data_IF_734122879882
#
_entry.id   IF_734122879882
#
_cell.length_a   1.000
_cell.length_b   1.000
_cell.length_c   1.000
_cell.angle_alpha   90.00
_cell.angle_beta   90.00
_cell.angle_gamma   90.00
#
_symmetry.space_group_name_H-M   'P 1'
#
loop_
_entity.id
_entity.type
_entity.pdbx_description
1 polymer ?
#
# COMPACT_ATOMS: atom_id res chain seq x y z
N UNK A 1 5.96 -1.77 -33.99
CA UNK A 1 5.29 -3.36 -33.41
C UNK A 1 4.66 -2.62 -31.87
N UNK A 2 3.17 -3.21 -31.95
CA UNK A 2 2.38 -2.86 -30.76
C UNK A 2 3.05 -4.13 -29.80
N UNK A 3 3.90 -3.49 -28.64
CA UNK A 3 3.91 -4.67 -27.36
C UNK A 3 3.14 -4.46 -26.37
N UNK A 4 2.55 -6.01 -26.42
CA UNK A 4 1.59 -6.20 -25.68
C UNK A 4 1.81 -6.74 -23.95
N UNK A 5 1.32 -6.76 -22.90
CA UNK A 5 1.71 -6.85 -21.74
C UNK A 5 0.25 -7.70 -21.09
N UNK A 6 0.97 -9.19 -21.14
CA UNK A 6 -0.30 -10.06 -20.13
C UNK A 6 0.01 -10.40 -18.89
N UNK A 7 -0.91 -10.49 -18.11
CA UNK A 7 -1.20 -10.87 -16.65
C UNK A 7 -1.21 -12.34 -16.71
N UNK A 8 -0.35 -12.94 -16.00
CA UNK A 8 0.20 -14.22 -15.98
C UNK A 8 -0.26 -14.87 -14.08
N UNK A 9 -0.33 -16.25 -14.09
CA UNK A 9 -0.20 -16.98 -12.85
C UNK A 9 -1.40 -16.30 -11.78
N UNK A 10 -2.56 -16.58 -11.88
CA UNK A 10 -3.87 -16.46 -11.31
C UNK A 10 -3.81 -17.26 -9.76
N UNK A 11 -3.02 -18.07 -9.08
CA UNK A 11 -2.98 -18.82 -8.04
C UNK A 11 -4.17 -17.87 -6.70
N UNK A 12 -3.58 -16.60 -7.30
CA UNK A 12 -4.40 -15.98 -5.90
C UNK A 12 -5.05 -14.61 -6.24
N UNK A 13 -6.10 -15.43 -7.09
CA UNK A 13 -6.90 -14.47 -8.13
C UNK A 13 -8.21 -15.01 -7.33
N UNK A 14 -9.18 -13.67 -6.83
CA UNK A 14 -9.96 -14.09 -6.76
C UNK A 14 -11.23 -12.89 -6.43
N UNK A 15 -12.85 -12.93 -6.25
CA UNK A 15 -13.03 -12.09 -6.19
C UNK A 15 -13.06 -11.02 -5.04
N UNK A 16 -12.48 -9.75 -4.82
CA UNK A 16 -11.85 -8.84 -4.44
C UNK A 16 -11.70 -7.37 -4.27
N UNK A 17 -11.99 -6.69 -3.43
CA UNK A 17 -12.15 -4.83 -3.77
C UNK A 17 -10.84 -4.45 -4.71
N UNK A 18 -11.16 -3.93 -5.70
CA UNK A 18 -9.90 -3.78 -6.57
C UNK A 18 -8.55 -2.51 -6.20
N UNK A 19 -9.38 -1.96 -5.05
CA UNK A 19 -8.43 -1.09 -4.53
C UNK A 19 -7.14 -1.82 -3.62
N UNK A 20 -7.32 -3.19 -2.95
CA UNK A 20 -6.43 -3.97 -2.19
C UNK A 20 -5.58 -4.43 -3.11
N UNK A 21 -6.40 -4.73 -4.71
CA UNK A 21 -5.28 -5.51 -5.75
C UNK A 21 -4.39 -4.24 -6.56
N UNK A 22 -4.79 -2.93 -6.60
CA UNK A 22 -3.82 -2.03 -6.61
C UNK A 22 -3.06 -1.19 -6.02
N UNK A 23 -3.53 -1.76 -4.43
CA UNK A 23 -2.31 -1.60 -3.13
C UNK A 23 -1.27 -2.51 -3.22
N UNK A 24 -1.62 -3.55 -3.17
CA UNK A 24 -0.82 -5.06 -4.05
C UNK A 24 0.25 -4.69 -4.95
N UNK A 25 -0.63 -4.08 -6.51
CA UNK A 25 0.41 -3.23 -7.22
C UNK A 25 1.56 -2.97 -7.26
N UNK A 26 0.95 -1.91 -6.26
CA UNK A 26 1.64 -0.45 -5.58
C UNK A 26 2.80 -1.30 -5.15
N UNK A 27 2.86 -2.15 -4.36
CA UNK A 27 3.85 -2.47 -2.86
C UNK A 27 5.16 -3.71 -3.94
N UNK A 28 4.52 -3.85 -4.65
CA UNK A 28 5.60 -4.89 -5.82
C UNK A 28 6.44 -3.81 -6.03
N UNK A 29 6.72 -2.20 -6.31
CA UNK A 29 7.63 -1.35 -7.00
C UNK A 29 8.74 -1.60 -5.23
N UNK A 30 8.74 -1.89 -4.36
CA UNK A 30 9.38 -1.53 -3.44
C UNK A 30 9.95 -2.96 -3.49
N UNK A 31 9.69 -3.97 -3.95
CA UNK A 31 10.84 -5.01 -3.91
C UNK A 31 10.55 -6.11 -2.98
N UNK A 32 11.54 -6.98 -2.82
CA UNK A 32 12.02 -8.32 -1.63
C UNK A 32 12.55 -7.33 -0.46
N UNK A 33 13.19 -6.32 -0.88
CA UNK A 33 13.79 -5.48 0.73
C UNK A 33 12.40 -4.35 0.82
N UNK A 34 11.16 -4.24 0.21
CA UNK A 34 10.60 -3.68 0.76
C UNK A 34 10.67 -2.05 1.10
N UNK A 35 11.61 -1.56 -0.60
CA UNK A 35 12.57 -0.09 -0.26
C UNK A 35 11.13 0.69 -0.89
N UNK A 36 10.62 1.92 0.20
CA UNK A 36 9.84 2.11 0.73
C UNK A 36 9.37 3.49 -0.48
N UNK A 37 11.05 4.02 -0.92
CA UNK A 37 11.36 4.75 -1.85
C UNK A 37 10.97 4.81 -3.26
N UNK A 38 10.92 3.53 -3.55
CA UNK A 38 10.15 3.19 -4.71
C UNK A 38 8.51 2.91 -4.65
N UNK A 39 7.91 3.08 -3.50
CA UNK A 39 6.45 3.28 -4.04
C UNK A 39 5.94 4.34 -4.72
N UNK A 40 5.38 4.27 -5.37
CA UNK A 40 4.35 5.11 -6.43
C UNK A 40 3.95 6.53 -5.77
N UNK A 41 4.53 7.41 -5.96
CA UNK A 41 4.11 9.31 -5.52
C UNK A 41 2.80 9.14 -5.96
N UNK A 42 2.12 10.20 -5.55
CA UNK A 42 1.18 10.84 -5.42
C UNK A 42 0.65 11.14 -6.82
N UNK A 43 1.59 11.52 -8.04
CA UNK A 43 1.15 11.77 -9.14
C UNK A 43 1.56 10.52 -10.33
N UNK A 44 2.29 9.47 -9.76
CA UNK A 44 2.13 8.31 -10.67
C UNK A 44 0.91 7.29 -10.40
N UNK A 45 0.14 7.68 -9.28
CA UNK A 45 -0.72 6.94 -8.98
C UNK A 45 -1.72 7.66 -9.23
N UNK A 46 -1.96 8.86 -9.41
CA UNK A 46 -3.33 9.32 -10.64
C UNK A 46 -3.02 9.09 -12.08
N UNK A 47 -2.15 9.10 -12.21
CA UNK A 47 -1.75 8.52 -13.84
C UNK A 47 -2.36 7.24 -13.77
N UNK A 48 -1.64 6.41 -12.81
CA UNK A 48 -2.57 4.91 -13.10
C UNK A 48 -3.87 4.89 -12.89
N UNK A 49 -4.36 5.72 -12.34
CA UNK A 49 -6.03 5.98 -11.93
C UNK A 49 -6.74 6.35 -13.32
N UNK A 50 -6.30 7.49 -13.82
CA UNK A 50 -6.67 7.79 -15.15
C UNK A 50 -6.56 7.03 -16.14
N UNK A 51 -5.38 6.06 -16.04
CA UNK A 51 -5.29 4.43 -17.04
C UNK A 51 -6.64 3.34 -16.84
N UNK A 52 -6.47 3.51 -15.63
CA UNK A 52 -7.36 2.15 -15.01
C UNK A 52 -8.97 2.30 -15.01
N UNK A 53 -9.48 3.51 -14.34
CA UNK A 53 -10.98 3.99 -14.07
C UNK A 53 -11.48 5.17 -14.86
N UNK A 54 -10.37 4.82 -16.00
CA UNK A 54 -11.16 6.36 -16.93
C UNK A 54 -11.09 7.84 -16.28
N UNK A 55 -10.77 8.11 -14.99
CA UNK A 55 -10.94 8.66 -14.35
C UNK A 55 -9.54 9.31 -12.95
N UNK A 56 -9.12 10.24 -12.31
CA UNK A 56 -8.33 10.07 -11.23
C UNK A 56 -8.90 10.98 -10.19
N UNK A 57 -9.19 10.51 -8.89
CA UNK A 57 -9.72 11.39 -7.86
C UNK A 57 -8.81 11.04 -6.52
N UNK A 58 -9.43 12.40 -5.36
CA UNK A 58 -8.35 11.83 -4.24
C UNK A 58 -9.13 10.96 -3.54
N UNK A 59 -10.34 10.42 -4.03
CA UNK A 59 -11.06 8.97 -2.95
C UNK A 59 -10.90 8.20 -3.68
N UNK A 60 -10.31 7.79 -4.65
CA UNK A 60 -9.31 6.44 -4.97
C UNK A 60 -8.66 6.40 -4.42
N UNK A 61 -7.69 7.42 -4.65
CA UNK A 61 -6.27 7.43 -3.80
C UNK A 61 -6.40 7.24 -2.10
N UNK A 62 -7.30 7.51 -1.58
CA UNK A 62 -7.70 7.13 -0.34
C UNK A 62 -8.01 6.00 -0.27
N UNK A 63 -8.99 5.58 -0.90
CA UNK A 63 -9.11 4.31 -0.65
C UNK A 63 -8.15 3.12 -1.69
N UNK A 64 -7.58 3.71 -1.67
CA UNK A 64 -6.19 2.24 -2.49
C UNK A 64 -4.86 2.70 -1.27
N UNK A 65 -4.78 3.94 -0.79
CA UNK A 65 -3.70 3.54 0.17
C UNK A 65 -4.79 2.92 1.63
N UNK A 66 -5.99 2.67 1.71
CA UNK A 66 -6.64 2.76 3.07
C UNK A 66 -5.84 0.82 3.06
N UNK A 67 -5.79 0.02 1.76
CA UNK A 67 -5.57 -1.12 1.65
C UNK A 67 -3.97 -1.32 1.56
N UNK A 68 -3.72 -0.55 1.84
CA UNK A 68 -2.08 -0.64 1.92
C UNK A 68 -1.34 -1.60 3.20
N UNK A 69 -1.90 -0.88 4.82
CA UNK A 69 -1.17 -1.75 5.56
C UNK A 69 -2.00 -3.36 5.56
N UNK A 70 -3.00 -3.30 5.22
CA UNK A 70 -4.02 -4.86 4.50
C UNK A 70 -3.02 -5.55 3.79
N UNK A 71 -2.69 -4.95 2.81
CA UNK A 71 -1.53 -5.66 1.90
C UNK A 71 -0.39 -6.44 2.73
N UNK A 72 0.32 -5.29 2.80
CA UNK A 72 1.71 -5.01 3.66
C UNK A 72 1.66 -6.61 4.66
N UNK A 73 0.39 -6.78 5.39
CA UNK A 73 0.15 -7.51 6.69
C UNK A 73 -0.21 -8.93 6.01
N UNK A 74 -0.96 -8.77 5.13
CA UNK A 74 -1.50 -10.00 4.52
C UNK A 74 -0.17 -11.27 4.10
N UNK A 75 0.75 -10.20 3.04
CA UNK A 75 2.05 -10.97 2.44
C UNK A 75 2.93 -10.86 3.56
N UNK A 76 2.97 -10.22 4.49
CA UNK A 76 3.88 -10.73 5.62
C UNK A 76 3.19 -12.19 6.45
N UNK A 77 2.41 -12.18 6.60
CA UNK A 77 1.80 -13.70 7.00
C UNK A 77 2.20 -14.57 5.99
N UNK A 78 1.13 -14.20 5.26
CA UNK A 78 1.98 -15.32 3.91
C UNK A 78 3.62 -16.05 4.01
N UNK A 79 3.99 -15.01 4.11
CA UNK A 79 5.79 -15.32 3.91
C UNK A 79 6.46 -15.99 5.26
N UNK A 80 5.63 -15.83 6.22
CA UNK A 80 5.95 -16.24 7.53
C UNK A 80 6.45 -17.32 7.56
N UNK A 81 7.57 -17.70 7.68
CA UNK A 81 8.21 -19.39 7.78
C UNK A 81 8.40 -20.28 6.27
N UNK A 82 8.50 -18.86 5.22
CA UNK A 82 9.09 -18.99 3.92
C UNK A 82 10.80 -18.74 4.41
N UNK A 83 11.44 -19.64 3.91
CA UNK A 83 12.72 -19.74 4.29
C UNK A 83 13.48 -18.62 2.58
N UNK A 84 14.17 -17.96 3.40
CA UNK A 84 15.33 -17.13 2.32
C UNK A 84 14.06 -15.64 2.30
N UNK A 85 13.28 -15.28 3.06
CA UNK A 85 12.28 -14.24 2.74
C UNK A 85 12.18 -13.69 4.31
N UNK A 86 12.75 -13.89 5.37
CA UNK A 86 12.92 -13.05 6.50
C UNK A 86 12.89 -11.67 6.28
N UNK A 87 13.68 -11.26 5.17
CA UNK A 87 13.87 -9.53 5.03
C UNK A 87 12.57 -9.19 4.85
N UNK A 88 12.10 -9.94 3.56
CA UNK A 88 10.42 -9.55 2.93
C UNK A 88 9.45 -9.92 4.09
N UNK A 89 9.33 -10.52 5.13
CA UNK A 89 8.64 -10.65 6.21
C UNK A 89 8.28 -9.50 7.10
N UNK A 90 9.67 -9.09 7.56
CA UNK A 90 10.07 -8.44 8.81
C UNK A 90 9.93 -6.86 8.66
N UNK A 91 9.82 -6.84 6.90
CA UNK A 91 9.83 -5.09 5.94
C UNK A 91 8.23 -4.72 5.67
N UNK A 92 7.51 -6.05 5.23
CA UNK A 92 6.47 -5.91 5.03
C UNK A 92 5.72 -5.33 6.70
N UNK A 93 5.68 -6.43 7.41
CA UNK A 93 5.23 -6.31 8.44
C UNK A 93 5.59 -4.88 9.53
N UNK A 94 6.81 -4.47 9.08
CA UNK A 94 7.16 -2.87 10.02
C UNK A 94 6.22 -1.85 9.02
N UNK A 95 6.08 -1.90 7.63
CA UNK A 95 5.40 -1.10 6.87
C UNK A 95 3.89 -1.32 7.03
N UNK A 96 3.40 -2.27 7.15
CA UNK A 96 1.69 -2.78 7.32
C UNK A 96 1.44 -1.70 8.72
N UNK A 97 2.59 -2.09 9.77
CA UNK A 97 2.32 -1.86 11.51
C UNK A 97 2.31 -0.14 11.11
N UNK A 98 3.49 0.42 10.42
CA UNK A 98 3.49 2.34 10.71
C UNK A 98 2.12 3.00 9.23
N UNK A 99 1.86 2.33 8.65
CA UNK A 99 0.99 2.59 7.77
C UNK A 99 -0.08 2.30 8.56
N UNK A 100 -0.46 1.21 9.36
CA UNK A 100 -1.85 1.25 10.18
C UNK A 100 -2.04 2.16 11.24
N UNK A 101 -0.43 2.21 12.06
CA UNK A 101 -0.75 3.37 13.28
C UNK A 101 -1.13 5.16 12.66
N UNK A 102 -0.48 5.27 11.53
CA UNK A 102 -0.78 6.51 11.02
C UNK A 102 -2.13 6.41 10.76
N UNK A 103 -2.68 5.70 9.45
CA UNK A 103 -4.20 5.46 9.08
C UNK A 103 -5.27 5.52 10.52
N UNK A 104 -4.78 4.66 11.54
CA UNK A 104 -5.48 4.69 12.84
C UNK A 104 -5.69 5.97 13.62
N UNK A 105 -4.60 6.51 13.83
CA UNK A 105 -4.48 7.81 14.24
C UNK A 105 -5.47 8.97 13.62
N UNK A 106 -5.50 8.98 12.15
CA UNK A 106 -5.85 10.43 11.14
C UNK A 106 -7.46 9.75 11.20
N UNK A 107 -7.96 8.95 11.12
CA UNK A 107 -9.31 8.26 11.34
C UNK A 107 -10.04 8.18 12.93
N UNK A 108 -9.22 6.89 13.54
CA UNK A 108 -10.07 6.82 14.91
C UNK A 108 -8.47 7.69 15.72
N UNK A 109 -8.35 8.80 16.48
CA UNK A 109 -7.30 9.26 16.96
C UNK A 109 -7.61 8.93 18.36
N UNK A 110 -9.00 8.19 18.95
CA UNK A 110 -9.15 8.27 20.07
C UNK A 110 -8.40 6.69 20.65
N UNK A 111 -8.13 5.70 19.51
CA UNK A 111 -7.86 4.68 19.39
C UNK A 111 -6.25 4.32 20.29
N UNK A 112 -5.55 5.69 20.13
CA UNK A 112 -4.62 6.20 20.71
C UNK A 112 -3.03 5.24 20.58
N UNK A 113 -3.75 5.08 19.27
CA UNK A 113 -2.05 4.64 18.36
C UNK A 113 -1.30 5.35 17.91
N UNK A 114 -0.43 6.18 18.32
CA UNK A 114 0.21 7.17 17.72
C UNK A 114 1.48 6.15 17.27
N UNK A 115 2.15 6.53 16.25
CA UNK A 115 2.71 6.26 15.02
C UNK A 115 4.27 6.75 16.06
N UNK A 116 5.73 5.93 16.04
CA UNK A 116 6.64 5.84 16.76
C UNK A 116 7.94 7.07 15.90
N UNK A 117 8.99 7.52 16.50
CA UNK A 117 9.50 8.21 15.38
C UNK A 117 10.16 7.46 14.01
N UNK A 118 10.50 6.06 14.15
CA UNK A 118 10.92 5.31 13.27
C UNK A 118 9.57 5.08 12.09
N UNK A 119 8.11 4.96 12.35
CA UNK A 119 7.36 4.92 11.43
C UNK A 119 7.36 6.46 10.48
N UNK A 120 7.27 7.74 12.01
CA UNK A 120 7.35 8.83 10.87
C UNK A 120 8.79 8.96 9.67
N UNK A 121 10.24 8.56 10.50
CA UNK A 121 10.92 8.50 9.39
C UNK A 121 10.58 7.43 8.17
N UNK A 122 10.13 6.37 8.48
CA UNK A 122 9.68 5.64 6.88
C UNK A 122 8.88 6.12 6.44
N UNK A 123 7.72 7.02 6.83
CA UNK A 123 6.12 7.35 6.20
C UNK A 123 6.46 8.66 5.61
N UNK A 124 7.74 9.09 5.75
CA UNK A 124 7.90 10.67 5.15
C UNK A 124 8.49 10.60 4.41
N UNK A 125 8.74 9.40 3.25
CA UNK A 125 9.37 8.62 2.42
C UNK A 125 8.43 8.94 1.19
N UNK A 126 7.10 8.46 1.40
CA UNK A 126 5.95 8.36 0.80
C UNK A 126 4.89 8.95 1.65
N UNK A 127 3.71 9.83 -0.26
CA UNK A 127 2.92 10.81 0.32
C UNK A 127 1.43 9.32 0.73
N UNK A 128 1.81 9.47 2.31
CA UNK A 128 0.50 8.22 2.64
C UNK A 128 -1.00 9.60 3.29
N UNK A 129 -0.98 10.54 2.41
CA UNK A 129 -2.57 11.37 2.81
C UNK A 129 -3.20 10.88 2.41
N UNK A 130 -4.25 10.03 3.35
CA UNK A 130 -5.33 10.06 4.11
C UNK A 130 -5.98 11.30 3.65
N UNK A 131 -6.77 11.77 2.33
CA UNK A 131 -7.53 13.06 2.90
C UNK A 131 -8.73 12.93 3.92
N UNK A 132 -8.78 13.44 4.64
CA UNK A 132 -10.12 14.35 5.54
C UNK A 132 -10.71 14.06 4.31
N UNK A 133 -11.70 12.71 4.11
CA UNK A 133 -12.99 12.59 3.92
C UNK A 133 -14.10 13.18 4.38
N UNK A 134 -13.66 13.73 5.64
CA UNK A 134 -14.71 14.50 6.54
C UNK A 134 -14.52 16.47 6.75
N UNK A 135 -13.71 16.86 5.99
CA UNK A 135 -14.13 18.50 6.26
C UNK A 135 -15.11 18.72 5.34
N UNK A 136 -16.14 19.10 5.82
CA UNK A 136 -16.90 19.63 5.04
C UNK A 136 -17.19 20.55 6.82
#
# INVERSE_FOLDING_TARGET
>A
STQEVRFIDWEYSTYSINAFDIACFFLEFTGIDCEISAFPCASKRQDFYRHYFGNSNLLIDSLCLFFVPLACLFWAAWSSGVDGIDVYTKNRTRLGHAVLRKLANEIWPQCGLVPGKEDYELLELVDFTFQSLYTN
#
